data_IF_364707293211
#
_entry.id   IF_364707293211
#
_cell.length_a   1.000
_cell.length_b   1.000
_cell.length_c   1.000
_cell.angle_alpha   90.00
_cell.angle_beta   90.00
_cell.angle_gamma   90.00
#
_symmetry.space_group_name_H-M   'P 1'
#
loop_
_entity.id
_entity.type
_entity.pdbx_description
1 polymer ?
#
# COMPACT_ATOMS: atom_id res chain seq x y z
N UNK A 1 3.92 1.52 -7.43
CA UNK A 1 3.47 1.27 -6.42
C UNK A 1 1.65 0.85 -6.33
N UNK A 2 0.91 0.38 -5.98
CA UNK A 2 -0.53 0.25 -5.70
C UNK A 2 -0.64 -0.07 -4.35
N UNK A 3 -1.75 0.41 -3.85
CA UNK A 3 -1.99 0.17 -2.34
C UNK A 3 -1.56 1.05 -1.49
N UNK A 4 -2.10 1.30 -0.19
CA UNK A 4 -0.76 1.67 1.13
C UNK A 4 -0.06 0.97 1.85
N UNK A 5 1.16 1.31 2.23
CA UNK A 5 1.32 0.77 3.43
C UNK A 5 0.91 1.03 4.82
N UNK A 6 1.03 0.03 5.88
CA UNK A 6 0.81 0.23 7.29
C UNK A 6 -0.76 -0.34 7.10
N UNK A 7 -1.60 -0.59 6.55
CA UNK A 7 -3.14 -0.90 6.46
C UNK A 7 -3.04 -2.18 7.39
N UNK A 8 -2.17 -3.38 7.72
CA UNK A 8 -2.01 -4.28 8.45
C UNK A 8 -1.93 -3.86 9.81
N UNK A 9 -0.91 -3.48 10.20
CA UNK A 9 -0.31 -2.53 11.18
C UNK A 9 -1.74 -1.77 11.87
N UNK A 10 -2.00 -0.87 11.37
CA UNK A 10 -2.85 0.18 11.68
C UNK A 10 -4.17 -0.41 12.16
N UNK A 11 -4.93 -1.73 11.47
CA UNK A 11 -5.67 -2.12 12.08
C UNK A 11 -5.78 -3.36 13.61
N UNK A 12 -4.31 -3.66 13.32
CA UNK A 12 -3.74 -4.52 14.86
C UNK A 12 -3.85 -3.67 16.07
N UNK A 13 -2.93 -1.67 15.39
CA UNK A 13 -3.09 -0.92 16.90
C UNK A 13 -4.60 -0.26 16.74
N UNK A 14 -5.47 -0.01 15.92
CA UNK A 14 -6.76 0.08 16.61
C UNK A 14 -7.11 -0.91 17.47
N UNK A 15 -7.00 -2.19 16.81
CA UNK A 15 -7.62 -2.89 17.93
C UNK A 15 -6.70 -3.24 19.52
N UNK A 16 -5.96 -3.22 19.59
CA UNK A 16 -5.09 -3.30 20.44
C UNK A 16 -4.52 -1.72 21.85
N UNK A 17 -4.49 -0.81 20.57
CA UNK A 17 -4.93 0.35 21.43
C UNK A 17 -5.59 1.77 20.98
N UNK A 18 -6.87 1.03 20.87
CA UNK A 18 -7.65 2.01 20.34
C UNK A 18 -8.48 2.95 21.80
N UNK A 19 -7.56 2.92 23.01
CA UNK A 19 -7.97 3.53 24.04
C UNK A 19 -7.14 4.67 23.96
N UNK A 20 -6.05 4.66 23.96
CA UNK A 20 -4.70 5.32 23.64
C UNK A 20 -4.78 6.44 22.40
N UNK A 21 -5.14 5.74 21.33
CA UNK A 21 -5.80 6.50 20.06
C UNK A 21 -6.98 7.92 20.10
N UNK A 22 -8.27 6.98 20.86
CA UNK A 22 -9.14 8.00 21.28
C UNK A 22 -9.00 8.99 21.77
N UNK A 23 -7.67 9.15 22.88
CA UNK A 23 -7.75 10.36 23.52
C UNK A 23 -6.60 11.53 22.74
N UNK A 24 -6.25 11.08 21.33
CA UNK A 24 -5.73 11.58 20.61
C UNK A 24 -6.13 12.02 19.47
N UNK A 25 -7.18 11.32 18.58
CA UNK A 25 -8.25 11.80 17.67
C UNK A 25 -9.55 11.93 18.03
N UNK A 26 -10.40 12.98 17.60
CA UNK A 26 -12.01 13.35 17.58
C UNK A 26 -12.40 11.89 17.13
N UNK A 27 -13.62 12.00 17.94
CA UNK A 27 -14.82 10.38 17.49
C UNK A 27 -15.23 10.73 16.40
N UNK A 28 -15.51 11.62 16.02
CA UNK A 28 -16.08 11.46 14.24
C UNK A 28 -15.07 11.30 13.62
N UNK A 29 -13.88 11.89 13.46
CA UNK A 29 -12.59 11.46 12.33
C UNK A 29 -12.58 10.38 12.61
N UNK A 30 -12.17 9.72 13.64
CA UNK A 30 -11.59 7.99 14.07
C UNK A 30 -12.48 7.17 13.48
N UNK A 31 -14.11 7.43 13.99
CA UNK A 31 -15.25 6.77 13.11
C UNK A 31 -15.00 6.27 11.38
N UNK A 32 -14.86 7.68 10.91
CA UNK A 32 -14.78 7.90 9.30
C UNK A 32 -13.01 7.27 8.96
N UNK A 33 -12.23 7.02 9.64
CA UNK A 33 -11.24 6.66 9.34
C UNK A 33 -11.09 4.61 9.47
N UNK A 34 -11.99 4.52 10.77
CA UNK A 34 -12.23 3.17 10.71
C UNK A 34 -12.98 2.84 9.48
N UNK A 35 -13.87 3.59 9.37
CA UNK A 35 -15.22 3.06 8.15
C UNK A 35 -14.14 2.96 6.61
N UNK A 36 -13.27 3.53 6.50
CA UNK A 36 -12.51 4.12 5.35
C UNK A 36 -11.53 2.50 4.89
N UNK A 37 -11.28 2.01 6.37
CA UNK A 37 -10.34 1.00 6.23
C UNK A 37 -11.04 -0.45 5.99
N UNK A 38 -12.41 -0.49 6.94
CA UNK A 38 -13.30 -1.57 6.74
C UNK A 38 -13.90 -1.62 5.56
N UNK A 39 -13.86 -1.19 4.68
CA UNK A 39 -14.26 -0.76 2.72
C UNK A 39 -13.34 -1.24 2.52
N UNK A 40 -11.94 -1.15 2.51
CA UNK A 40 -11.09 -1.71 1.78
C UNK A 40 -10.45 -2.93 2.10
N UNK A 41 -11.19 -3.65 2.81
CA UNK A 41 -11.13 -5.07 3.35
C UNK A 41 -11.78 -6.22 2.35
N UNK A 42 -11.82 -5.51 1.11
CA UNK A 42 -12.44 -6.69 0.22
C UNK A 42 -12.04 -7.74 -0.15
N UNK A 43 -10.79 -8.17 0.98
CA UNK A 43 -10.03 -10.09 0.94
C UNK A 43 -11.09 -10.72 1.65
N UNK A 44 -11.90 -11.61 1.15
CA UNK A 44 -11.91 -13.06 2.30
C UNK A 44 -10.75 -13.17 2.83
N UNK A 45 -11.44 -13.45 4.23
CA UNK A 45 -10.29 -14.23 5.04
C UNK A 45 -9.60 -15.28 4.52
N UNK A 46 -8.07 -15.80 3.96
CA UNK A 46 -7.94 -17.04 3.51
C UNK A 46 -7.69 -16.90 1.45
N UNK A 47 -8.51 -15.46 1.39
CA UNK A 47 -8.24 -15.63 -0.16
C UNK A 47 -6.52 -15.66 -0.78
N UNK A 48 -5.71 -16.24 -1.83
CA UNK A 48 -4.51 -16.40 -2.26
C UNK A 48 -4.58 -15.38 -3.00
N UNK A 49 -3.27 -14.49 -2.58
CA UNK A 49 -2.19 -13.09 -2.74
C UNK A 49 -3.05 -13.96 -4.55
N UNK A 50 -3.97 -12.55 -5.27
CA UNK A 50 -3.67 -12.68 -6.41
C UNK A 50 -5.26 -13.19 -7.13
N UNK A 51 -5.99 -13.57 -5.97
CA UNK A 51 -8.18 -13.65 -6.00
C UNK A 51 -8.45 -12.39 -6.92
N UNK A 52 -8.21 -10.96 -6.43
CA UNK A 52 -8.60 -10.02 -6.60
C UNK A 52 -7.61 -9.24 -6.86
N UNK A 53 -7.07 -8.82 -8.58
CA UNK A 53 -6.37 -7.71 -8.86
C UNK A 53 -7.02 -6.72 -9.12
N UNK A 54 -6.78 -5.83 -8.33
CA UNK A 54 -7.80 -4.57 -8.86
C UNK A 54 -7.35 -3.50 -9.91
N UNK A 55 -5.95 -3.58 -10.22
CA UNK A 55 -5.59 -3.69 -12.05
C UNK A 55 -5.83 -4.21 -12.93
N UNK A 56 -6.26 -5.21 -12.68
CA UNK A 56 -6.93 -5.93 -13.64
C UNK A 56 -8.66 -5.90 -13.75
N UNK A 57 -9.17 -5.71 -12.83
CA UNK A 57 -10.72 -5.32 -12.83
C UNK A 57 -10.88 -4.01 -14.01
N UNK A 58 -10.19 -2.89 -13.24
CA UNK A 58 -10.07 -1.80 -13.75
C UNK A 58 -8.93 -1.48 -15.24
N UNK A 59 -8.39 -2.14 -15.74
CA UNK A 59 -7.43 -1.92 -16.60
C UNK A 59 -7.15 -3.49 -16.97
N UNK A 60 -8.41 -3.90 -18.10
CA UNK A 60 -7.90 -5.62 -18.26
C UNK A 60 -7.05 -5.22 -19.26
N UNK A 61 -5.86 -6.53 -19.16
CA UNK A 61 -4.68 -6.76 -19.45
C UNK A 61 -3.38 -5.52 -19.60
N UNK A 62 -3.39 -4.65 -18.66
CA UNK A 62 -2.87 -4.28 -17.93
C UNK A 62 -1.34 -4.42 -17.62
N UNK A 63 -1.09 -5.65 -17.90
CA UNK A 63 0.23 -6.15 -17.95
C UNK A 63 1.06 -5.84 -19.07
N UNK A 64 0.33 -6.07 -20.30
CA UNK A 64 1.10 -5.85 -21.50
C UNK A 64 0.59 -4.57 -21.87
N UNK A 65 -0.23 -4.00 -21.73
CA UNK A 65 -0.32 -2.27 -21.85
C UNK A 65 0.50 -1.79 -21.23
N UNK A 66 0.54 -1.77 -20.36
CA UNK A 66 2.02 -0.95 -19.54
C UNK A 66 3.31 -1.50 -19.67
N UNK A 67 3.67 -2.79 -20.14
CA UNK A 67 4.78 -3.39 -20.19
C UNK A 67 5.20 -4.14 -18.09
N UNK A 68 4.43 -4.54 -17.18
CA UNK A 68 4.55 -4.84 -16.08
C UNK A 68 5.53 -6.15 -16.42
N UNK A 69 6.57 -6.39 -16.15
CA UNK A 69 7.40 -7.34 -15.99
C UNK A 69 7.31 -8.24 -14.81
N UNK A 70 6.74 -7.35 -13.61
CA UNK A 70 7.18 -7.56 -12.28
C UNK A 70 6.17 -7.72 -11.28
N UNK A 71 4.96 -8.66 -10.50
CA UNK A 71 4.62 -7.83 -9.51
C UNK A 71 5.64 -8.21 -8.11
N UNK A 72 5.06 -7.29 -6.82
CA UNK A 72 5.81 -8.48 -5.84
C UNK A 72 4.46 -7.34 -4.39
N UNK A 73 4.47 -8.20 -3.49
CA UNK A 73 3.68 -8.05 -2.45
C UNK A 73 4.31 -7.06 -1.11
N UNK A 74 3.43 -6.42 -1.16
CA UNK A 74 4.31 -5.64 0.18
C UNK A 74 3.64 -6.27 1.83
N UNK A 75 4.13 -6.89 2.02
CA UNK A 75 3.85 -7.69 3.01
C UNK A 75 4.58 -7.46 4.76
N UNK A 76 4.87 -8.09 5.71
CA UNK A 76 6.00 -8.25 6.89
C UNK A 76 6.87 -7.20 6.51
N UNK A 77 7.42 -6.58 7.37
CA UNK A 77 8.08 -5.72 7.23
C UNK A 77 8.10 -4.44 5.96
N UNK A 78 7.37 -4.38 5.41
CA UNK A 78 6.73 -2.95 5.01
C UNK A 78 7.32 -2.77 3.76
N UNK A 79 7.19 -1.30 2.78
CA UNK A 79 7.36 -1.11 1.82
C UNK A 79 8.84 -1.70 1.42
N UNK A 80 9.96 -1.16 2.77
CA UNK A 80 11.55 -1.10 2.52
C UNK A 80 11.81 -2.32 2.48
N UNK A 81 11.42 -3.11 3.16
CA UNK A 81 12.08 -4.98 2.86
C UNK A 81 11.41 -5.34 1.75
N UNK A 82 10.48 -5.08 1.11
CA UNK A 82 9.53 -5.64 0.16
C UNK A 82 10.62 -4.94 -1.15
N UNK A 83 11.19 -3.33 -1.15
CA UNK A 83 11.93 -3.24 -2.20
C UNK A 83 13.47 -3.92 -1.81
N UNK A 84 13.91 -4.03 -0.75
CA UNK A 84 14.99 -4.48 -0.77
C UNK A 84 14.83 -6.09 -1.17
N UNK A 85 13.98 -7.01 -1.25
CA UNK A 85 13.26 -8.60 -1.94
C UNK A 85 13.32 -8.26 -2.95
N UNK A 86 12.41 -7.47 -3.57
CA UNK A 86 12.44 -7.30 -5.19
C UNK A 86 13.44 -6.86 -5.58
N UNK A 87 14.38 -6.58 -5.54
CA UNK A 87 15.64 -5.38 -6.18
C UNK A 87 16.84 -6.68 -6.27
N UNK A 88 16.54 -7.72 -4.64
CA UNK A 88 17.59 -8.78 -4.96
C UNK A 88 17.64 -10.01 -5.46
N UNK A 89 15.82 -10.21 -5.71
CA UNK A 89 15.43 -11.22 -6.35
C UNK A 89 15.49 -10.99 -8.01
N UNK A 90 15.99 -10.11 -8.35
CA UNK A 90 16.64 -10.15 -9.87
C UNK A 90 18.04 -10.79 -10.21
N UNK A 91 18.62 -10.91 -9.19
CA UNK A 91 19.94 -11.55 -9.07
C UNK A 91 19.70 -13.75 -9.05
N UNK A 92 18.79 -13.85 -8.94
CA UNK A 92 18.44 -15.19 -8.30
C UNK A 92 17.44 -15.83 -9.99
N UNK A 93 18.46 -16.73 -10.25
CA UNK A 93 17.86 -17.26 -11.23
C UNK A 93 15.99 -18.17 -10.92
N UNK A 94 15.41 -17.74 -11.81
CA UNK A 94 14.07 -18.28 -11.45
C UNK A 94 13.42 -20.17 -11.73
N UNK A 95 14.52 -20.45 -12.31
CA UNK A 95 14.36 -21.80 -12.33
C UNK A 95 15.21 -22.82 -11.48
N UNK A 96 16.87 -22.71 -11.25
CA UNK A 96 17.45 -23.30 -10.42
C UNK A 96 17.41 -22.53 -9.37
N UNK A 97 16.91 -21.21 -8.97
CA UNK A 97 16.92 -20.73 -7.61
C UNK A 97 17.94 -20.14 -6.92
N UNK A 98 19.18 -20.72 -7.83
CA UNK A 98 20.50 -19.80 -7.49
C UNK A 98 21.40 -18.75 -7.50
N UNK A 99 21.77 -18.38 -7.27
CA UNK A 99 22.26 -16.94 -6.63
C UNK A 99 22.83 -16.09 -8.09
N UNK A 100 22.63 -15.26 -9.03
CA UNK A 100 23.57 -15.28 -10.41
C UNK A 100 24.23 -13.64 -10.21
N UNK A 101 23.77 -13.01 -8.67
CA UNK A 101 24.43 -11.82 -8.60
C UNK A 101 23.99 -11.21 -7.85
N UNK A 102 23.99 -9.71 -7.69
CA UNK A 102 23.40 -9.23 -6.38
C UNK A 102 22.10 -8.14 -6.27
N UNK A 103 21.63 -8.53 -7.59
CA UNK A 103 20.34 -7.83 -8.19
C UNK A 103 20.58 -6.71 -8.91
N UNK A 104 19.38 -5.64 -8.37
CA UNK A 104 19.57 -4.41 -9.30
C UNK A 104 19.25 -3.54 -8.47
N UNK A 105 19.90 -2.42 -8.49
CA UNK A 105 19.88 -1.11 -8.26
C UNK A 105 18.51 -0.39 -7.97
N UNK A 106 18.65 0.80 -7.08
CA UNK A 106 16.99 1.60 -7.50
C UNK A 106 17.20 3.02 -6.90
N UNK A 107 16.77 3.99 -7.28
CA UNK A 107 16.76 5.18 -6.54
C UNK A 107 14.99 5.11 -6.29
N UNK A 108 14.56 5.92 -4.90
CA UNK A 108 13.62 5.92 -4.31
C UNK A 108 13.23 7.19 -3.81
N UNK A 109 11.77 7.37 -3.26
CA UNK A 109 11.51 8.24 -2.82
C UNK A 109 10.36 8.17 -1.25
N UNK A 110 10.60 8.98 -0.04
CA UNK A 110 9.80 8.27 0.82
C UNK A 110 8.40 9.07 0.53
N UNK A 111 8.85 10.24 -0.10
CA UNK A 111 7.53 11.81 0.18
C UNK A 111 6.71 10.77 -1.31
N UNK A 112 7.18 10.02 -2.02
CA UNK A 112 6.12 9.10 -3.16
C UNK A 112 5.21 7.83 -2.49
N UNK A 113 5.76 6.94 -1.45
CA UNK A 113 5.30 5.74 -1.77
C UNK A 113 3.63 6.20 -0.75
N UNK A 114 2.63 5.90 -1.25
CA UNK A 114 1.46 6.15 -0.67
C UNK A 114 1.26 5.44 0.81
N UNK A 115 0.73 6.07 1.21
CA UNK A 115 0.56 6.14 3.00
C UNK A 115 -0.56 7.28 3.46
N UNK A 116 -1.48 7.15 3.99
CA UNK A 116 -2.82 7.19 4.62
C UNK A 116 -2.03 8.14 5.38
N UNK A 117 -2.98 9.41 5.65
CA UNK A 117 -2.79 10.56 6.54
C UNK A 117 -2.34 10.03 8.16
N UNK A 118 -4.06 9.41 8.39
CA UNK A 118 -4.23 9.05 9.37
C UNK A 118 -3.35 7.65 9.90
N UNK A 119 -2.66 6.88 9.10
CA UNK A 119 -1.42 6.05 9.50
C UNK A 119 -0.33 6.74 9.97
N UNK A 120 0.13 7.69 9.60
CA UNK A 120 1.25 8.51 9.73
C UNK A 120 1.05 9.07 11.12
N UNK A 121 0.03 9.71 11.71
CA UNK A 121 -0.56 10.10 12.47
C UNK A 121 -0.53 9.53 13.95
N UNK A 122 -1.04 7.99 13.32
CA UNK A 122 -0.98 7.03 14.21
C UNK A 122 0.49 6.00 14.67
N UNK A 123 1.28 6.52 13.78
CA UNK A 123 2.79 5.94 13.79
C UNK A 123 3.61 7.31 14.65
N UNK A 124 2.97 8.26 14.57
CA UNK A 124 4.34 9.80 15.65
C UNK A 124 3.33 9.44 16.78
N UNK A 125 2.03 8.83 16.82
CA UNK A 125 1.37 8.11 18.66
C UNK A 125 2.35 8.02 18.84
N UNK A 126 3.14 6.57 18.26
CA UNK A 126 3.62 5.45 18.78
C UNK A 126 4.87 5.06 18.64
N UNK A 127 5.73 6.18 18.32
CA UNK A 127 6.90 6.25 17.59
C UNK A 127 7.27 5.10 16.48
N UNK A 128 6.53 5.36 15.68
CA UNK A 128 6.62 4.26 14.82
C UNK A 128 7.44 3.93 13.41
N UNK A 129 8.22 3.32 12.76
CA UNK A 129 8.57 4.12 11.41
C UNK A 129 7.78 3.29 10.07
N UNK A 130 6.67 4.40 9.61
CA UNK A 130 5.56 4.02 8.79
C UNK A 130 6.03 2.57 7.73
N UNK A 131 7.60 3.12 6.83
CA UNK A 131 7.68 2.43 6.00
C UNK A 131 8.21 1.03 6.29
N UNK A 132 8.08 0.57 7.22
CA UNK A 132 8.31 -0.64 7.97
C UNK A 132 7.45 -1.38 8.73
N UNK A 133 6.11 -0.89 8.41
CA UNK A 133 4.87 -1.69 9.03
C UNK A 133 4.49 -2.73 8.13
N UNK A 134 3.63 -3.91 8.72
CA UNK A 134 3.32 -4.92 7.62
C UNK A 134 2.00 -4.12 7.07
N UNK A 135 2.00 -4.59 5.83
CA UNK A 135 0.77 -3.67 4.96
C UNK A 135 0.57 -4.95 4.10
N UNK A 136 -0.88 -4.65 4.00
CA UNK A 136 -1.54 -5.93 3.30
C UNK A 136 -2.64 -5.06 1.90
N UNK A 137 -2.85 -6.05 0.98
CA UNK A 137 -3.54 -5.28 0.00
C UNK A 137 -2.73 -4.11 -1.23
N UNK A 138 -1.14 -4.23 -1.05
CA UNK A 138 -0.29 -3.23 -1.41
C UNK A 138 0.56 -4.05 -2.13
N UNK A 139 1.03 -3.62 -3.69
CA UNK A 139 1.75 -4.01 -4.21
C UNK A 139 3.13 -3.07 -4.70
N UNK A 140 4.42 -3.28 -4.79
CA UNK A 140 5.40 -3.10 -5.97
C UNK A 140 5.24 -3.47 -7.43
N UNK A 141 5.39 -3.09 -8.48
CA UNK A 141 5.41 -3.20 -9.99
C UNK A 141 6.71 -2.58 -10.63
N UNK A 142 6.78 -3.71 -11.43
CA UNK A 142 8.47 -3.50 -12.34
C UNK A 142 7.56 -3.36 -13.28
N UNK A 143 7.76 -1.84 -14.24
CA UNK A 143 6.51 -1.28 -15.09
C UNK A 143 7.18 -0.06 -15.82
N UNK A 144 7.31 -0.54 -17.09
CA UNK A 144 7.67 0.61 -18.77
C UNK A 144 6.86 1.71 -18.46
N UNK A 145 6.17 1.62 -18.47
CA UNK A 145 4.84 2.45 -18.48
C UNK A 145 4.45 3.24 -17.10
N UNK A 146 5.12 3.37 -16.25
CA UNK A 146 4.59 3.61 -14.46
C UNK A 146 3.60 4.58 -14.50
N UNK A 147 3.84 5.81 -15.00
CA UNK A 147 3.11 7.10 -15.03
C UNK A 147 1.81 6.86 -15.64
N UNK A 148 1.96 6.38 -16.82
CA UNK A 148 0.89 6.12 -17.35
C UNK A 148 -0.20 5.23 -16.62
N UNK A 149 0.14 4.56 -16.22
CA UNK A 149 -0.75 3.31 -15.36
C UNK A 149 -0.95 3.90 -14.57
N UNK A 150 -0.53 4.76 -13.49
CA UNK A 150 -0.86 5.26 -12.59
C UNK A 150 -1.99 6.07 -12.64
N UNK A 151 -1.67 7.03 -14.07
CA UNK A 151 -3.12 8.21 -14.70
C UNK A 151 -4.09 7.23 -14.57
N UNK A 152 -3.86 6.29 -15.67
CA UNK A 152 -5.27 5.34 -16.27
C UNK A 152 -5.70 5.16 -15.23
N UNK A 153 -5.15 4.25 -14.05
CA UNK A 153 -5.37 3.55 -12.54
C UNK A 153 -6.24 4.44 -12.12
N UNK A 154 -6.16 5.54 -11.68
CA UNK A 154 -6.96 6.98 -10.85
C UNK A 154 -8.17 7.53 -11.58
N UNK A 155 -7.97 7.13 -12.43
CA UNK A 155 -8.86 7.39 -13.86
C UNK A 155 -10.58 6.57 -13.85
N UNK A 156 -9.44 5.25 -14.39
CA UNK A 156 -10.69 4.43 -13.88
C UNK A 156 -11.67 4.28 -12.82
N UNK A 157 -10.43 4.77 -11.95
CA UNK A 157 -11.42 4.56 -10.08
C UNK A 157 -12.58 5.73 -10.08
N UNK A 158 -12.09 7.02 -10.16
CA UNK A 158 -12.77 7.97 -10.40
C UNK A 158 -14.06 7.79 -11.50
N UNK A 159 -13.80 7.32 -12.06
CA UNK A 159 -15.19 6.88 -13.20
C UNK A 159 -16.02 5.79 -13.07
N UNK A 160 -15.61 5.19 -12.58
CA UNK A 160 -16.52 3.79 -12.25
C UNK A 160 -17.36 4.29 -10.32
N UNK A 161 -16.70 5.24 -9.84
CA UNK A 161 -17.31 6.03 -8.33
C UNK A 161 -18.14 6.76 -9.02
N UNK A 162 -18.00 7.56 -9.77
CA UNK A 162 -18.64 8.42 -10.45
C UNK A 162 -20.31 7.36 -11.20
N UNK A 163 -19.82 6.74 -11.50
CA UNK A 163 -20.77 5.77 -12.62
C UNK A 163 -21.82 5.24 -11.40
N UNK A 164 -21.02 4.93 -10.67
CA UNK A 164 -21.65 4.33 -8.84
C UNK A 164 -22.62 5.43 -8.14
N UNK A 165 -22.52 6.44 -8.20
CA UNK A 165 -23.18 7.58 -7.87
C UNK A 165 -23.99 7.91 -8.84
N UNK A 166 -23.97 7.92 -9.78
CA UNK A 166 -25.16 8.16 -10.87
C UNK A 166 -26.34 7.04 -10.92
N UNK A 167 -25.66 5.89 -10.81
CA UNK A 167 -26.68 4.88 -10.94
C UNK A 167 -27.80 4.97 -9.34
N UNK A 168 -27.02 5.19 -7.97
CA UNK A 168 -27.52 5.42 -6.67
C UNK A 168 -28.35 6.42 -7.17
N UNK A 169 -28.45 8.12 -7.55
CA UNK A 169 -29.41 9.28 -7.70
C UNK A 169 -30.26 8.35 -8.64
N UNK A 170 -30.43 7.78 -10.06
CA UNK A 170 -31.58 7.67 -10.74
C UNK A 170 -32.46 6.19 -9.67
N UNK A 171 -31.63 5.32 -8.66
CA UNK A 171 -32.41 4.26 -8.33
C UNK A 171 -32.79 5.28 -6.82
N UNK A 172 -32.66 6.47 -6.43
CA UNK A 172 -33.32 6.71 -5.54
C UNK A 172 -34.56 7.74 -5.42
N UNK A 173 -34.67 8.22 -6.29
CA UNK A 173 -36.10 9.23 -6.55
C UNK A 173 -37.41 7.91 -6.34
N UNK A 174 -37.45 6.38 -5.93
CA UNK A 174 -38.06 5.78 -5.80
C UNK A 174 -38.41 4.80 -4.60
N UNK A 175 -37.06 4.86 -3.71
CA UNK A 175 -37.60 4.08 -2.52
C UNK A 175 -36.89 5.42 -1.34
N UNK A 176 -37.22 6.06 -0.49
CA UNK A 176 -36.87 6.37 0.98
C UNK A 176 -35.48 6.24 1.18
N UNK A 177 -34.48 7.64 0.74
CA UNK A 177 -32.96 7.35 1.04
C UNK A 177 -32.44 7.33 1.74
N UNK A 178 -31.98 6.67 2.50
CA UNK A 178 -31.08 6.02 3.60
C UNK A 178 -29.82 6.57 2.83
N UNK A 179 -29.14 7.56 3.84
CA UNK A 179 -28.11 8.26 3.18
C UNK A 179 -26.55 7.25 3.46
N UNK A 180 -26.60 6.20 4.81
CA UNK A 180 -26.02 5.49 5.22
C UNK A 180 -25.45 4.41 4.14
N UNK A 181 -25.86 4.10 3.08
CA UNK A 181 -25.25 2.88 2.14
C UNK A 181 -24.69 4.23 1.21
N UNK A 182 -24.22 5.48 1.36
CA UNK A 182 -23.18 5.98 0.66
C UNK A 182 -22.00 4.89 0.62
N UNK A 183 -21.65 4.30 0.50
CA UNK A 183 -20.42 3.41 -0.07
C UNK A 183 -19.39 4.54 -0.66
N UNK A 184 -18.62 5.47 -0.05
CA UNK A 184 -17.35 6.05 -0.94
C UNK A 184 -16.63 5.07 -1.34
N UNK A 185 -16.75 4.29 -1.60
CA UNK A 185 -14.86 3.40 -1.87
C UNK A 185 -13.96 4.72 -2.00
N UNK A 186 -13.44 4.72 -1.06
CA UNK A 186 -12.10 6.00 -1.15
C UNK A 186 -11.09 4.94 -1.95
N UNK A 187 -10.38 5.70 -2.95
CA UNK A 187 -9.53 5.48 -4.23
C UNK A 187 -8.35 4.58 -3.83
N UNK A 188 -8.76 3.35 -4.25
CA UNK A 188 -6.55 2.30 -4.18
C UNK A 188 -5.82 3.74 -4.29
N UNK A 189 -4.96 4.26 -3.55
CA UNK A 189 -3.69 4.82 -4.27
C UNK A 189 -3.05 4.11 -4.89
N UNK A 190 -1.96 5.17 -5.56
CA UNK A 190 -0.96 4.62 -6.36
C UNK A 190 -0.17 5.91 -7.31
N UNK A 191 1.43 5.22 -6.99
CA UNK A 191 1.99 5.88 -7.62
C UNK A 191 3.43 5.76 -7.73
N UNK A 192 3.86 6.22 -8.92
CA UNK A 192 5.63 5.84 -9.15
C UNK A 192 6.69 6.78 -8.21
N UNK A 193 7.39 6.37 -7.17
CA UNK A 193 8.25 6.18 -6.17
C UNK A 193 9.29 6.21 -6.45
N UNK A 194 9.59 5.49 -7.13
CA UNK A 194 11.36 5.26 -7.81
C UNK A 194 11.37 4.44 -9.22
N UNK A 195 12.29 4.36 -9.11
CA UNK A 195 13.04 3.64 -10.88
C UNK A 195 14.19 2.80 -10.21
N UNK A 196 14.13 1.61 -11.23
CA UNK A 196 15.70 0.54 -11.09
C UNK A 196 16.83 1.08 -12.14
N UNK A 197 17.88 1.41 -11.25
CA UNK A 197 19.05 1.27 -11.70
C UNK A 197 20.39 0.06 -12.61
N UNK A 198 20.54 0.29 -13.41
CA UNK A 198 21.50 -0.82 -14.03
C UNK A 198 22.61 -1.03 -12.61
N UNK A 199 23.00 -0.16 -12.01
CA UNK A 199 23.72 -0.37 -10.59
C UNK A 199 23.02 -1.31 -9.53
N UNK A 200 24.30 -1.59 -8.66
CA UNK A 200 23.64 -2.25 -7.32
C UNK A 200 22.92 -1.64 -6.13
N UNK A 201 23.97 0.14 -6.64
CA UNK A 201 22.96 0.58 -5.10
C UNK A 201 21.75 0.81 -4.87
N UNK A 202 20.89 1.19 -3.87
CA UNK A 202 19.75 0.98 -3.39
C UNK A 202 19.94 2.67 -2.85
N UNK A 203 19.05 3.49 -3.22
CA UNK A 203 19.32 5.09 -2.74
C UNK A 203 18.01 5.99 -2.37
N UNK A 204 17.88 6.14 -1.20
CA UNK A 204 16.73 6.74 -1.62
C UNK A 204 17.18 8.39 -1.58
N UNK A 205 16.32 9.50 -2.61
CA UNK A 205 17.04 10.18 -3.24
C UNK A 205 16.33 11.74 -2.49
N UNK A 206 15.30 11.89 -1.78
CA UNK A 206 14.34 12.71 -1.51
C UNK A 206 15.04 13.67 -0.17
N UNK A 207 15.75 13.31 0.30
CA UNK A 207 16.72 14.11 1.40
C UNK A 207 18.13 14.83 0.62
N UNK A 208 18.26 15.75 1.11
CA UNK A 208 19.68 16.91 0.88
C UNK A 208 20.87 15.78 0.13
N UNK A 209 21.02 14.61 0.64
CA UNK A 209 21.34 13.48 0.21
C UNK A 209 21.33 11.83 0.45
N UNK A 210 21.63 11.43 -1.07
CA UNK A 210 21.42 10.05 -0.90
C UNK A 210 21.33 9.27 -0.08
N UNK A 211 20.72 8.20 0.82
CA UNK A 211 21.25 7.63 1.69
C UNK A 211 20.86 6.20 1.07
N UNK A 212 21.65 4.97 1.52
CA UNK A 212 21.30 3.69 1.06
C UNK A 212 20.24 3.19 1.97
N UNK A 213 19.16 2.41 0.87
CA UNK A 213 18.45 1.31 1.50
C UNK A 213 18.96 0.23 2.46
N UNK A 214 19.42 0.23 3.45
CA UNK A 214 19.45 -0.72 4.66
C UNK A 214 18.61 -2.20 4.11
N UNK A 215 19.77 -3.65 4.56
CA UNK A 215 18.97 -4.50 4.89
C UNK A 215 18.23 -5.12 6.16
N UNK A 216 17.51 -4.14 6.46
CA UNK A 216 16.85 -4.63 7.85
C UNK A 216 15.95 -5.58 8.02
N UNK A 217 16.25 -7.01 9.14
CA UNK A 217 14.75 -7.96 8.69
C UNK A 217 13.91 -7.89 10.42
N UNK A 218 13.82 -6.50 10.80
CA UNK A 218 12.48 -6.64 11.87
C UNK A 218 11.56 -5.66 10.69
N UNK A 219 10.03 -6.51 12.16
CA UNK A 219 8.76 -5.56 10.94
C UNK A 219 8.47 -4.74 13.07
N UNK A 220 8.04 -3.47 12.46
CA UNK A 220 8.35 -2.75 13.50
C UNK A 220 6.91 -2.33 14.10
N UNK A 221 5.79 -3.06 13.73
CA UNK A 221 4.86 -3.50 14.73
C UNK A 221 5.18 -4.41 15.90
N UNK A 222 5.55 -5.43 15.30
CA UNK A 222 6.68 -6.45 16.02
C UNK A 222 7.34 -6.33 17.45
N UNK A 223 8.35 -5.00 16.48
CA UNK A 223 9.19 -4.44 17.78
C UNK A 223 8.59 -3.82 19.01
N UNK A 224 7.32 -3.48 18.11
CA UNK A 224 6.73 -2.22 19.50
C UNK A 224 6.17 -3.17 20.05
N UNK A 225 5.25 -3.87 19.61
CA UNK A 225 4.37 -5.48 20.60
C UNK A 225 5.18 -6.04 21.54
N UNK A 226 6.34 -6.25 21.09
CA UNK A 226 7.17 -7.19 22.19
C UNK A 226 7.78 -5.97 22.94
N UNK A 227 8.14 -4.52 22.65
CA UNK A 227 8.51 -3.51 23.84
C UNK A 227 7.28 -3.36 24.64
N UNK A 228 6.08 -3.38 24.28
CA UNK A 228 5.16 -3.09 25.36
C UNK A 228 4.62 -4.12 25.94
N UNK A 229 4.91 -5.11 25.94
CA UNK A 229 4.82 -6.53 26.78
C UNK A 229 5.68 -6.94 28.07
N UNK A 230 7.22 -5.85 27.44
CA UNK A 230 8.22 -6.43 28.80
C UNK A 230 7.95 -4.94 29.39
N UNK A 231 6.87 -3.80 29.66
CA UNK A 231 6.81 -2.63 30.51
C UNK A 231 5.35 -3.21 31.32
#
# INVERSE_FOLDING_TARGET
MIGEVGTYALRVLLDQRMTDIRKRFGTAYLAEEVKGLDARACRPEGAPLGSCDPLEQLLPGYQKNYGVTKCWPVAKGGALKALWDFCASEGIDPETRKKRGDGVGCEFRYDRIPIRQFTMEVCELFDLFPYRLWSEDCWLLAVDRGTQLVEDFLKAQADLAKASADAIFEQGDRAGFDASHRRTEEPIQAAVFGRFTKGKKRLRVDGIEPAYLTREDYEELERYLEGAKRK
#
